data_IF_456661025297
#
_entry.id   IF_456661025297
#
_cell.length_a   1.000
_cell.length_b   1.000
_cell.length_c   1.000
_cell.angle_alpha   90.00
_cell.angle_beta   90.00
_cell.angle_gamma   90.00
#
_symmetry.space_group_name_H-M   'P 1'
#
loop_
_entity.id
_entity.type
_entity.pdbx_description
1 polymer ?
#
# COMPACT_ATOMS: atom_id res chain seq x y z
N UNK A 1 -11.04 36.69 30.46
CA UNK A 1 -10.55 35.80 31.87
C UNK A 1 -11.18 34.06 31.75
N UNK A 2 -10.28 33.61 32.37
CA UNK A 2 -8.78 33.26 32.31
C UNK A 2 -8.38 32.16 32.55
N UNK A 3 -7.75 31.67 31.16
CA UNK A 3 -6.23 31.53 30.95
C UNK A 3 -5.78 30.48 32.21
N UNK A 4 -5.16 29.39 31.48
CA UNK A 4 -4.05 28.60 32.73
C UNK A 4 -4.31 27.48 33.61
N UNK A 5 -4.58 26.31 33.34
CA UNK A 5 -3.04 25.37 33.06
C UNK A 5 -3.90 23.97 32.87
N UNK A 6 -2.83 23.25 32.27
CA UNK A 6 -1.32 23.20 31.96
C UNK A 6 -1.85 22.02 31.14
N UNK A 7 -1.18 22.14 29.64
CA UNK A 7 0.11 22.27 28.83
C UNK A 7 0.89 20.84 29.28
N UNK A 8 1.16 20.20 28.71
CA UNK A 8 2.81 18.92 28.37
C UNK A 8 2.33 17.90 27.86
N UNK A 9 2.51 17.31 27.15
CA UNK A 9 3.62 17.19 26.70
C UNK A 9 3.43 18.14 24.95
N UNK A 10 4.76 18.96 24.75
CA UNK A 10 4.96 19.02 23.98
C UNK A 10 6.89 18.49 23.35
N UNK A 11 6.96 17.90 22.40
CA UNK A 11 8.27 18.05 21.82
C UNK A 11 8.31 16.95 20.41
N UNK A 12 8.88 17.72 19.71
CA UNK A 12 9.56 17.24 18.50
C UNK A 12 10.36 15.73 18.16
N UNK A 13 10.30 15.41 16.93
CA UNK A 13 11.23 14.78 16.42
C UNK A 13 11.37 14.78 14.82
N UNK A 14 11.82 16.02 14.65
CA UNK A 14 12.94 15.41 12.67
C UNK A 14 14.11 14.88 13.43
N UNK A 15 14.10 14.32 12.49
CA UNK A 15 15.79 14.27 11.94
C UNK A 15 15.95 12.85 11.08
N UNK A 16 16.40 13.23 9.67
CA UNK A 16 17.66 12.11 9.05
C UNK A 16 18.32 11.87 9.48
N UNK A 17 18.85 10.41 9.24
CA UNK A 17 19.99 9.75 9.26
C UNK A 17 20.94 10.62 7.96
N UNK A 18 21.87 11.39 8.38
CA UNK A 18 23.41 10.81 8.55
C UNK A 18 24.08 9.50 9.15
N UNK A 19 24.39 9.12 8.19
CA UNK A 19 25.15 7.57 8.52
C UNK A 19 25.77 7.97 9.66
N UNK A 20 25.05 7.34 10.93
CA UNK A 20 26.00 6.48 11.65
C UNK A 20 25.54 4.93 11.63
N UNK A 21 26.61 4.27 12.27
CA UNK A 21 26.03 2.94 11.64
C UNK A 21 25.20 2.39 12.58
N UNK A 22 24.19 1.81 12.79
CA UNK A 22 22.97 0.71 13.07
C UNK A 22 22.05 1.11 12.37
N UNK A 23 21.22 -0.23 12.39
CA UNK A 23 19.41 -0.15 11.66
C UNK A 23 19.19 0.82 10.53
N UNK A 24 18.55 -0.54 9.73
CA UNK A 24 17.35 -0.34 8.61
C UNK A 24 16.95 0.24 9.71
N UNK A 25 15.88 0.68 8.27
CA UNK A 25 14.29 1.75 9.13
C UNK A 25 13.45 1.95 7.48
N UNK A 26 11.92 1.20 7.35
CA UNK A 26 11.04 1.51 6.24
C UNK A 26 10.44 2.24 6.79
N UNK A 27 10.02 3.42 5.76
CA UNK A 27 9.65 4.58 5.30
C UNK A 27 7.97 4.34 5.04
N UNK A 28 6.99 4.26 5.69
CA UNK A 28 5.34 4.65 5.11
C UNK A 28 4.82 6.18 4.96
N UNK A 29 4.65 6.31 3.63
CA UNK A 29 4.46 7.83 3.50
C UNK A 29 2.76 8.04 3.18
N UNK A 30 2.18 8.31 4.45
CA UNK A 30 0.89 8.35 4.18
C UNK A 30 0.24 9.80 3.28
N UNK A 31 -0.76 9.58 2.37
CA UNK A 31 -1.52 10.76 1.70
C UNK A 31 -2.86 10.61 2.40
N UNK A 32 -3.58 11.39 3.33
CA UNK A 32 -4.82 11.53 3.65
C UNK A 32 -5.36 12.80 2.57
N UNK A 33 -6.57 12.26 2.17
CA UNK A 33 -7.26 13.28 1.79
C UNK A 33 -8.10 14.38 2.85
N UNK A 34 -7.79 15.67 2.22
CA UNK A 34 -8.85 16.45 3.53
C UNK A 34 -10.05 17.26 2.85
N UNK A 35 -10.54 16.96 1.53
CA UNK A 35 -11.06 17.68 0.50
C UNK A 35 -11.81 17.27 -0.62
N UNK A 36 -13.06 17.10 -0.80
CA UNK A 36 -13.55 16.65 -1.84
C UNK A 36 -12.47 16.85 -3.44
N UNK A 37 -12.49 15.70 -4.47
CA UNK A 37 -11.98 15.80 -5.62
C UNK A 37 -12.83 16.99 -6.31
N UNK A 38 -12.19 18.20 -7.01
CA UNK A 38 -12.89 19.19 -7.87
C UNK A 38 -12.58 19.10 -9.01
N UNK A 39 -11.92 19.77 -9.17
CA UNK A 39 -10.81 19.50 -10.91
C UNK A 39 -10.03 18.51 -10.90
N UNK A 40 -10.38 17.53 -11.87
CA UNK A 40 -9.39 16.50 -12.17
C UNK A 40 -8.07 16.22 -12.31
N UNK A 41 -7.19 18.15 -13.38
CA UNK A 41 -6.17 18.04 -13.48
C UNK A 41 -5.72 18.51 -12.35
N UNK A 42 -6.06 19.37 -11.40
CA UNK A 42 -5.57 20.06 -10.35
C UNK A 42 -5.51 19.01 -9.34
N UNK A 43 -6.38 17.78 -9.19
CA UNK A 43 -6.26 16.60 -8.13
C UNK A 43 -5.21 15.70 -8.44
N UNK A 44 -5.21 15.61 -9.82
CA UNK A 44 -3.97 14.51 -10.34
C UNK A 44 -2.90 15.37 -10.32
N UNK A 45 -2.44 16.35 -10.51
CA UNK A 45 -1.74 16.99 -10.29
C UNK A 45 -1.11 17.59 -8.91
N UNK A 46 -2.33 17.41 -7.48
CA UNK A 46 -1.93 17.43 -6.65
C UNK A 46 -1.46 16.09 -5.58
N UNK A 47 -1.77 14.80 -6.25
CA UNK A 47 -1.45 13.46 -6.14
C UNK A 47 -0.40 13.43 -6.43
N UNK A 48 0.03 13.76 -7.71
CA UNK A 48 1.26 13.09 -8.20
C UNK A 48 2.84 13.77 -7.45
N UNK A 49 2.43 15.19 -6.89
CA UNK A 49 3.31 15.56 -6.18
C UNK A 49 3.81 14.09 -4.77
N UNK A 50 3.18 13.80 -4.10
CA UNK A 50 3.58 13.06 -3.21
C UNK A 50 4.58 11.89 -3.89
N UNK A 51 3.53 11.12 -4.96
CA UNK A 51 4.15 10.11 -6.16
C UNK A 51 5.46 10.59 -6.25
N UNK A 52 5.86 11.52 -7.62
CA UNK A 52 7.34 11.84 -7.56
C UNK A 52 8.53 12.00 -6.15
N UNK A 53 8.06 12.72 -5.10
CA UNK A 53 8.74 12.59 -4.04
C UNK A 53 9.05 11.15 -3.72
N UNK A 54 8.26 10.22 -3.52
CA UNK A 54 8.32 8.99 -3.66
C UNK A 54 9.45 8.08 -4.18
N UNK A 55 8.82 8.28 -5.45
CA UNK A 55 9.90 7.79 -6.20
C UNK A 55 11.13 8.48 -6.61
N UNK A 56 11.58 9.39 -5.75
CA UNK A 56 12.71 10.39 -5.73
C UNK A 56 13.65 9.48 -5.01
N UNK A 57 12.71 9.89 -3.64
CA UNK A 57 13.63 8.69 -1.96
C UNK A 57 13.63 7.37 -2.31
N UNK A 58 12.94 6.77 -3.17
CA UNK A 58 13.41 4.92 -3.44
C UNK A 58 14.61 5.12 -4.18
N UNK A 59 15.23 5.84 -4.54
CA UNK A 59 16.16 5.74 -5.31
C UNK A 59 17.47 5.56 -4.52
N UNK A 60 17.99 4.43 -5.03
CA UNK A 60 19.30 3.96 -4.42
C UNK A 60 20.38 5.14 -3.76
N UNK A 61 21.09 5.01 -2.62
CA UNK A 61 21.33 5.83 -2.51
C UNK A 61 22.80 6.61 -3.18
N UNK A 62 23.52 5.08 -3.47
CA UNK A 62 24.74 5.28 -3.94
C UNK A 62 24.67 6.16 -5.36
N UNK A 63 23.52 6.04 -6.14
CA UNK A 63 23.37 6.68 -7.79
C UNK A 63 22.65 7.81 -6.84
N UNK A 64 22.15 8.09 -6.13
CA UNK A 64 21.71 9.53 -5.77
C UNK A 64 22.91 10.65 -5.46
N UNK A 65 23.85 9.45 -4.64
CA UNK A 65 25.55 10.14 -4.78
C UNK A 65 26.09 10.81 -5.33
N UNK A 66 26.24 9.80 -6.53
CA UNK A 66 26.73 10.21 -7.94
C UNK A 66 26.40 11.36 -8.50
N UNK A 67 24.89 12.08 -8.04
CA UNK A 67 24.39 13.11 -9.07
C UNK A 67 24.84 14.22 -7.70
N UNK A 68 24.97 14.54 -6.54
CA UNK A 68 24.75 14.83 -5.87
C UNK A 68 24.25 15.42 -4.68
N UNK A 69 23.40 14.49 -4.73
CA UNK A 69 22.32 14.94 -3.59
C UNK A 69 20.77 13.99 -4.31
N UNK A 70 19.85 14.18 -3.36
CA UNK A 70 18.57 14.57 -3.89
C UNK A 70 18.01 15.72 -4.23
N UNK A 71 18.58 16.67 -3.86
CA UNK A 71 18.47 18.18 -4.66
C UNK A 71 18.85 18.17 -6.10
N UNK A 72 19.91 17.65 -6.51
CA UNK A 72 20.28 17.28 -7.79
C UNK A 72 19.60 16.84 -8.60
N UNK A 73 18.37 15.25 -8.07
CA UNK A 73 18.01 14.74 -9.59
C UNK A 73 16.70 15.50 -10.17
N UNK A 74 16.96 15.44 -10.94
CA UNK A 74 15.90 15.85 -12.43
C UNK A 74 15.14 15.47 -12.71
N UNK A 75 14.06 15.48 -12.79
CA UNK A 75 12.87 14.58 -13.28
C UNK A 75 13.45 14.05 -14.53
N UNK A 76 13.62 14.12 -15.24
CA UNK A 76 14.54 13.29 -16.54
C UNK A 76 15.75 12.11 -15.80
N UNK A 77 16.25 12.68 -15.35
CA UNK A 77 17.38 11.95 -14.62
C UNK A 77 17.01 10.93 -13.64
N UNK A 78 15.52 11.13 -12.79
CA UNK A 78 14.78 10.32 -12.21
C UNK A 78 14.28 9.52 -12.68
N UNK A 79 13.58 9.39 -14.12
CA UNK A 79 13.53 8.59 -15.10
C UNK A 79 14.12 7.36 -15.52
N UNK A 80 15.34 7.91 -15.23
CA UNK A 80 16.50 6.94 -16.15
C UNK A 80 17.47 5.94 -15.10
N UNK A 81 17.23 6.73 -13.52
CA UNK A 81 17.29 6.09 -12.38
C UNK A 81 16.63 5.33 -11.69
N UNK A 82 15.49 6.14 -11.97
CA UNK A 82 14.41 4.89 -11.05
C UNK A 82 13.98 3.17 -11.74
N UNK A 83 14.00 2.28 -11.25
CA UNK A 83 14.16 1.38 -11.97
C UNK A 83 12.61 1.08 -11.44
N UNK A 84 11.75 0.55 -12.17
CA UNK A 84 10.55 -0.27 -12.02
C UNK A 84 9.98 -1.05 -10.90
N UNK A 85 9.91 -1.49 -10.13
CA UNK A 85 9.41 -2.36 -8.97
C UNK A 85 8.03 -3.06 -9.75
N UNK A 86 7.93 -4.56 -9.72
CA UNK A 86 7.11 -4.99 -10.87
C UNK A 86 5.97 -5.09 -9.66
N UNK A 87 5.80 -4.20 -8.68
CA UNK A 87 4.81 -4.51 -6.99
C UNK A 87 4.22 -3.08 -6.65
N UNK A 88 4.55 -1.36 -6.88
CA UNK A 88 4.49 -0.75 -6.38
C UNK A 88 3.42 0.02 -6.04
N UNK A 89 2.41 0.14 -7.23
CA UNK A 89 1.00 0.36 -6.89
C UNK A 89 0.13 -0.51 -6.40
N UNK A 90 0.19 -1.91 -6.57
CA UNK A 90 -0.03 -3.41 -6.19
C UNK A 90 0.53 -3.03 -4.46
N UNK A 91 1.44 -2.86 -4.18
CA UNK A 91 1.57 -2.22 -2.48
C UNK A 91 1.25 -1.59 -2.23
N UNK A 92 0.59 -0.18 -3.01
CA UNK A 92 0.21 0.60 -2.06
C UNK A 92 -1.28 -0.03 -1.46
N UNK A 93 -1.84 -0.59 -3.07
CA UNK A 93 -3.27 -1.14 -2.70
C UNK A 93 -3.77 -1.89 -1.71
N UNK A 94 -2.32 -2.86 -1.26
CA UNK A 94 -2.49 -4.05 -0.16
C UNK A 94 -2.01 -2.99 1.33
N UNK A 95 -1.21 -1.96 1.15
CA UNK A 95 -1.21 -1.04 2.82
C UNK A 95 -2.65 -0.07 2.59
N UNK A 96 -3.30 0.14 1.91
CA UNK A 96 -4.50 0.90 1.81
C UNK A 96 -5.43 0.31 2.73
N UNK A 97 -5.44 -1.34 1.93
CA UNK A 97 -6.50 -2.08 2.86
C UNK A 97 -6.13 -2.10 4.18
N UNK A 98 -4.98 -2.30 4.38
CA UNK A 98 -4.63 -2.94 5.99
C UNK A 98 -4.84 -1.36 6.51
N UNK A 99 -4.28 -0.32 6.45
CA UNK A 99 -4.55 0.24 6.89
C UNK A 99 -5.73 1.02 7.13
N UNK A 100 -6.85 0.89 6.22
CA UNK A 100 -8.01 0.76 6.63
C UNK A 100 -9.10 -0.26 7.40
N UNK A 101 -8.52 -1.13 7.61
CA UNK A 101 -8.79 -2.22 8.84
C UNK A 101 -8.26 -1.36 9.99
N UNK A 102 -6.92 -1.46 10.11
CA UNK A 102 -6.39 -0.94 11.37
C UNK A 102 -6.83 0.38 12.10
N UNK A 103 -7.31 1.32 11.11
CA UNK A 103 -7.86 2.76 11.77
C UNK A 103 -9.18 2.58 11.93
N UNK A 104 -9.83 1.70 11.26
CA UNK A 104 -11.58 0.83 11.53
C UNK A 104 -12.48 1.89 10.55
N UNK A 105 -12.33 2.12 9.14
CA UNK A 105 -12.51 2.58 8.64
C UNK A 105 -14.24 1.85 7.76
N UNK A 106 -15.17 2.36 8.95
CA UNK A 106 -16.69 1.09 8.54
C UNK A 106 -16.82 0.72 7.01
N UNK A 107 -16.60 1.56 5.92
CA UNK A 107 -16.77 1.20 4.63
C UNK A 107 -16.23 0.12 4.21
N UNK A 108 -14.84 -0.21 4.63
CA UNK A 108 -13.72 -1.34 4.43
C UNK A 108 -14.19 -2.35 5.27
N UNK A 109 -14.46 -2.13 6.99
CA UNK A 109 -14.68 -3.19 7.61
C UNK A 109 -15.85 -3.75 7.62
N UNK A 110 -17.10 -3.54 7.10
CA UNK A 110 -18.26 -3.93 6.72
C UNK A 110 -17.99 -5.35 5.76
N UNK A 111 -17.28 -4.52 4.93
CA UNK A 111 -17.50 -5.35 3.12
C UNK A 111 -16.88 -6.19 3.36
N UNK A 112 -15.01 -6.46 4.24
CA UNK A 112 -14.33 -7.30 4.55
C UNK A 112 -15.10 -8.22 5.56
N UNK A 113 -16.05 -7.91 6.69
CA UNK A 113 -16.49 -8.86 7.76
C UNK A 113 -17.57 -9.70 7.18
N UNK A 114 -18.62 -9.20 6.07
CA UNK A 114 -19.32 -10.04 5.35
C UNK A 114 -18.66 -10.71 4.51
N UNK A 115 -17.33 -10.51 3.93
CA UNK A 115 -16.54 -11.66 2.92
C UNK A 115 -16.08 -12.90 3.92
N UNK A 116 -16.08 -12.33 4.96
CA UNK A 116 -15.03 -13.26 6.21
C UNK A 116 -16.56 -14.17 6.95
N UNK A 117 -17.62 -13.96 7.02
CA UNK A 117 -18.83 -14.49 7.34
C UNK A 117 -18.91 -15.44 6.28
N UNK A 118 -18.22 -15.64 4.65
CA UNK A 118 -18.63 -16.37 3.60
C UNK A 118 -17.06 -17.22 3.58
N UNK A 119 -16.55 -16.67 4.30
CA UNK A 119 -15.08 -17.66 4.60
C UNK A 119 -15.53 -18.43 5.47
N UNK A 120 -16.41 -18.27 6.68
CA UNK A 120 -16.86 -18.83 7.95
C UNK A 120 -16.02 -18.61 8.85
N UNK A 121 -15.15 -17.52 9.22
CA UNK A 121 -14.30 -16.79 9.87
C UNK A 121 -15.19 -15.88 10.83
N UNK A 122 -15.26 -16.35 12.14
CA UNK A 122 -16.67 -15.97 12.86
C UNK A 122 -15.82 -14.69 13.63
N UNK A 123 -16.41 -13.73 14.05
CA UNK A 123 -16.19 -12.61 15.15
C UNK A 123 -16.30 -11.30 14.67
N UNK A 124 -15.85 -10.16 16.02
CA UNK A 124 -15.93 -9.17 15.63
C UNK A 124 -14.98 -8.02 15.84
N UNK A 125 -14.32 -8.40 16.20
CA UNK A 125 -13.07 -7.65 16.35
C UNK A 125 -11.95 -7.72 15.07
N UNK A 126 -11.59 -7.19 13.93
CA UNK A 126 -11.28 -7.34 12.82
C UNK A 126 -9.93 -6.67 12.68
N UNK A 127 -8.99 -8.07 12.34
CA UNK A 127 -7.45 -7.47 12.54
C UNK A 127 -7.25 -8.00 11.24
N UNK A 128 -6.06 -7.54 10.32
CA UNK A 128 -5.45 -7.43 9.43
C UNK A 128 -3.38 -7.74 9.65
N UNK A 129 -3.05 -8.79 8.98
CA UNK A 129 -1.57 -9.21 9.18
C UNK A 129 -1.10 -8.78 7.83
N UNK A 130 -0.37 -7.91 7.35
CA UNK A 130 0.44 -7.60 6.07
C UNK A 130 1.97 -8.55 5.68
N UNK A 131 1.56 -8.67 4.66
CA UNK A 131 2.72 -9.92 4.44
C UNK A 131 3.37 -9.68 2.94
N UNK A 132 2.56 -8.75 1.99
CA UNK A 132 3.17 -9.00 0.56
C UNK A 132 3.98 -8.02 0.36
N UNK A 133 4.57 -6.97 1.49
CA UNK A 133 5.73 -5.63 1.69
C UNK A 133 6.86 -5.67 1.56
N UNK A 134 7.25 -7.11 1.99
CA UNK A 134 8.73 -7.22 2.29
C UNK A 134 9.20 -8.46 1.24
N UNK A 135 10.14 -7.81 0.28
CA UNK A 135 11.35 -8.94 -0.22
C UNK A 135 12.74 -8.70 1.03
N UNK A 136 13.02 -7.84 1.35
CA UNK A 136 13.83 -7.47 2.19
C UNK A 136 13.86 -7.23 3.64
N UNK A 137 12.73 -7.32 4.64
CA UNK A 137 11.89 -6.71 5.69
C UNK A 137 11.84 -8.09 6.65
N UNK A 138 10.45 -8.77 6.52
CA UNK A 138 9.99 -9.70 7.12
C UNK A 138 10.21 -10.23 8.32
N UNK A 139 10.96 -9.76 8.91
CA UNK A 139 10.65 -9.62 10.82
C UNK A 139 9.86 -8.76 11.20
N UNK A 140 9.39 -7.15 10.41
CA UNK A 140 8.36 -6.93 10.92
C UNK A 140 6.86 -7.08 10.67
N UNK A 141 6.76 -8.16 9.52
CA UNK A 141 6.13 -9.26 9.58
C UNK A 141 6.11 -9.99 10.44
N UNK A 142 6.55 -10.49 10.92
CA UNK A 142 6.77 -11.37 12.10
C UNK A 142 6.43 -10.93 13.39
N UNK A 143 6.60 -9.38 13.97
CA UNK A 143 6.83 -8.75 14.66
C UNK A 143 5.30 -8.16 14.95
N UNK A 144 4.45 -7.81 13.70
CA UNK A 144 2.98 -7.92 14.04
C UNK A 144 1.95 -9.08 14.37
N UNK A 145 2.80 -9.94 13.47
CA UNK A 145 2.45 -11.67 13.88
C UNK A 145 2.16 -12.49 15.18
N UNK A 146 3.55 -11.77 15.85
CA UNK A 146 3.78 -12.21 16.81
C UNK A 146 2.70 -11.79 18.14
N UNK A 147 2.68 -10.17 17.78
CA UNK A 147 1.57 -9.55 18.45
C UNK A 147 0.20 -9.60 18.35
N UNK A 148 -0.27 -10.28 17.21
CA UNK A 148 -1.96 -10.63 17.28
C UNK A 148 -2.07 -11.98 17.10
N UNK A 149 -0.89 -13.14 17.19
CA UNK A 149 -1.04 -14.27 16.78
C UNK A 149 -0.73 -15.05 18.03
N UNK A 150 -1.75 -15.49 18.80
CA UNK A 150 -1.82 -16.76 19.70
C UNK A 150 -1.02 -18.16 19.40
N UNK A 151 -0.44 -18.85 20.48
CA UNK A 151 -0.75 -20.21 19.89
C UNK A 151 -1.86 -21.09 19.31
N UNK A 152 -2.58 -20.53 19.36
CA UNK A 152 -4.26 -21.03 19.05
C UNK A 152 -4.80 -20.61 17.80
N UNK A 153 -4.26 -19.73 17.19
CA UNK A 153 -4.44 -18.99 16.38
C UNK A 153 -5.00 -19.99 14.98
N UNK A 154 -6.13 -19.84 13.93
CA UNK A 154 -6.39 -20.84 13.43
C UNK A 154 -6.57 -20.12 12.08
N UNK A 155 -5.91 -21.06 10.90
CA UNK A 155 -6.43 -20.47 9.29
C UNK A 155 -7.52 -21.29 9.07
N UNK A 156 -8.57 -20.68 8.23
CA UNK A 156 -9.48 -21.40 7.39
C UNK A 156 -9.39 -21.11 6.39
N UNK A 157 -8.83 -22.45 5.96
CA UNK A 157 -8.82 -22.60 4.17
C UNK A 157 -9.41 -23.31 3.23
N UNK A 158 -10.88 -23.20 3.74
CA UNK A 158 -12.19 -23.31 3.15
C UNK A 158 -12.14 -25.26 2.85
N UNK A 159 -11.31 -26.48 3.21
CA UNK A 159 -11.79 -27.24 3.07
C UNK A 159 -12.26 -28.24 4.37
N UNK A 160 -12.46 -29.25 4.04
CA UNK A 160 -12.85 -29.93 5.62
C UNK A 160 -11.66 -30.91 6.23
N UNK A 161 -11.24 -30.52 7.19
CA UNK A 161 -10.16 -30.81 8.18
C UNK A 161 -10.13 -29.88 9.21
N UNK A 162 -8.81 -30.36 9.99
CA UNK A 162 -8.64 -29.64 11.53
C UNK A 162 -8.13 -28.44 11.20
N UNK A 163 -8.37 -27.15 11.31
CA UNK A 163 -7.69 -25.70 10.60
C UNK A 163 -5.96 -25.84 11.38
N UNK A 164 -5.24 -25.13 10.72
CA UNK A 164 -4.30 -25.18 11.02
C UNK A 164 -3.76 -23.90 12.18
N UNK A 165 -2.60 -24.19 12.81
CA UNK A 165 -2.21 -23.24 13.37
C UNK A 165 -1.36 -22.46 12.94
N UNK A 166 -1.81 -21.43 12.76
CA UNK A 166 -1.44 -20.41 12.02
C UNK A 166 0.41 -19.84 12.17
N UNK A 167 0.28 -19.76 13.58
CA UNK A 167 1.75 -18.92 14.35
C UNK A 167 2.97 -20.30 14.37
N UNK A 168 2.35 -21.26 13.78
CA UNK A 168 3.19 -22.53 13.71
C UNK A 168 3.63 -22.68 12.43
N UNK A 169 3.44 -22.56 11.76
CA UNK A 169 3.88 -22.05 9.83
C UNK A 169 4.37 -20.82 9.50
N UNK A 170 4.19 -19.53 10.14
CA UNK A 170 4.51 -18.41 9.96
C UNK A 170 6.15 -18.47 9.19
N UNK A 171 7.14 -18.79 10.11
CA UNK A 171 8.54 -19.06 9.53
C UNK A 171 8.78 -19.23 8.35
N UNK A 172 7.98 -21.03 8.62
CA UNK A 172 7.90 -21.73 6.47
C UNK A 172 7.38 -21.00 5.31
N UNK A 173 6.18 -20.16 5.91
CA UNK A 173 5.14 -18.96 5.13
C UNK A 173 5.69 -18.15 4.60
N UNK A 174 6.50 -17.21 5.80
CA UNK A 174 7.60 -16.44 5.56
C UNK A 174 8.96 -17.05 4.62
N UNK A 175 9.25 -17.94 4.93
CA UNK A 175 10.48 -18.66 4.00
C UNK A 175 9.89 -18.95 2.24
N UNK A 176 9.00 -19.32 2.20
CA UNK A 176 8.06 -19.80 0.95
C UNK A 176 7.74 -18.47 -0.14
N UNK A 177 7.73 -17.29 0.69
CA UNK A 177 7.92 -16.28 0.06
C UNK A 177 9.31 -15.60 -0.60
N UNK A 178 10.02 -15.69 0.14
CA UNK A 178 11.69 -15.27 -0.35
C UNK A 178 12.43 -16.50 -1.08
N UNK A 179 11.99 -17.83 -1.15
CA UNK A 179 12.22 -18.78 -1.66
C UNK A 179 11.59 -19.91 -2.75
N UNK A 180 11.25 -19.64 -3.55
CA UNK A 180 10.66 -21.18 -4.38
C UNK A 180 11.16 -22.57 -4.07
N UNK A 181 12.13 -22.96 -3.57
CA UNK A 181 12.62 -24.15 -2.75
C UNK A 181 12.21 -24.79 -1.81
N UNK A 182 11.86 -23.55 -0.91
CA UNK A 182 11.01 -23.77 0.57
C UNK A 182 9.73 -23.85 0.23
N UNK A 183 8.83 -23.68 -0.76
CA UNK A 183 7.53 -23.79 -0.82
C UNK A 183 6.86 -25.59 -1.03
N UNK A 184 7.64 -25.94 -1.43
CA UNK A 184 7.29 -27.90 -1.34
C UNK A 184 6.99 -28.12 0.28
N UNK A 185 7.87 -27.53 1.29
CA UNK A 185 7.78 -27.79 2.98
C UNK A 185 6.74 -27.16 3.39
N UNK A 186 5.63 -26.45 2.72
CA UNK A 186 4.26 -25.94 3.19
C UNK A 186 3.33 -27.75 2.89
N UNK A 187 2.22 -27.98 3.94
CA UNK A 187 1.43 -28.53 4.16
C UNK A 187 0.12 -28.18 3.21
N UNK A 188 0.47 -29.41 2.00
CA UNK A 188 -0.72 -29.36 0.70
C UNK A 188 -1.44 -28.50 1.11
N UNK A 189 -2.78 -28.27 2.22
CA UNK A 189 -3.86 -27.89 2.30
C UNK A 189 -3.29 -25.94 2.26
N UNK A 190 -2.46 -25.59 2.74
CA UNK A 190 -1.78 -24.04 2.56
C UNK A 190 -0.56 -23.84 1.50
N UNK A 191 -0.14 -24.93 0.60
CA UNK A 191 0.93 -25.04 -0.21
C UNK A 191 0.89 -23.52 -0.94
N UNK A 192 -0.07 -22.95 -1.14
CA UNK A 192 -0.15 -21.31 -1.84
C UNK A 192 -0.39 -20.24 -1.12
N UNK A 193 -0.05 -20.42 0.26
CA UNK A 193 0.12 -19.20 1.06
C UNK A 193 0.98 -18.24 1.05
N UNK A 194 1.97 -18.34 0.28
CA UNK A 194 3.02 -17.61 -0.18
C UNK A 194 2.67 -16.84 -1.30
N UNK A 195 1.23 -16.72 -1.55
CA UNK A 195 0.81 -15.77 -2.94
C UNK A 195 -0.35 -14.75 -2.05
N UNK A 196 -0.17 -15.13 -0.69
CA UNK A 196 -0.97 -14.11 0.01
C UNK A 196 -0.43 -12.70 0.31
N UNK A 197 -1.31 -11.64 0.52
CA UNK A 197 -0.91 -10.69 0.53
C UNK A 197 -1.29 -10.10 2.34
N UNK A 198 -1.89 -10.76 2.82
CA UNK A 198 -2.88 -10.37 4.22
C UNK A 198 -2.66 -11.57 4.56
N UNK A 199 -3.10 -11.23 5.73
CA UNK A 199 -3.95 -12.57 6.82
C UNK A 199 -5.43 -11.40 7.27
N UNK A 200 -6.41 -11.46 7.33
CA UNK A 200 -7.51 -10.93 8.18
C UNK A 200 -8.19 -12.39 8.69
N UNK A 201 -8.54 -11.32 10.16
CA UNK A 201 -8.95 -12.20 11.34
C UNK A 201 -9.49 -12.00 12.39
N UNK A 202 -10.35 -12.45 13.14
CA UNK A 202 -10.70 -12.00 14.35
C UNK A 202 -10.00 -12.34 15.64
N UNK A 203 -9.49 -11.16 16.20
CA UNK A 203 -8.82 -11.16 17.52
C UNK A 203 -9.88 -11.91 18.83
N UNK A 204 -10.98 -11.85 18.79
CA UNK A 204 -12.08 -12.21 19.60
C UNK A 204 -12.07 -13.79 19.73
N UNK A 205 -12.25 -14.37 18.48
CA UNK A 205 -12.29 -15.98 18.21
C UNK A 205 -11.09 -16.57 17.54
N UNK A 206 -9.95 -15.64 17.47
CA UNK A 206 -8.81 -16.44 16.77
C UNK A 206 -8.78 -17.10 15.65
N UNK A 207 -9.05 -16.74 14.65
CA UNK A 207 -9.63 -17.29 12.80
C UNK A 207 -8.96 -16.41 12.53
N UNK A 208 -8.43 -16.44 11.41
CA UNK A 208 -7.76 -16.26 10.24
C UNK A 208 -8.29 -17.06 9.00
N UNK A 209 -8.25 -15.65 7.60
CA UNK A 209 -8.17 -16.38 6.57
C UNK A 209 -6.82 -15.57 6.06
N UNK A 210 -6.25 -16.48 5.03
CA UNK A 210 -5.16 -15.87 4.02
C UNK A 210 -6.09 -15.18 2.72
N UNK A 211 -5.81 -13.93 2.62
CA UNK A 211 -6.05 -12.88 1.34
C UNK A 211 -5.17 -12.91 0.06
N UNK A 212 -5.93 -12.47 -0.72
CA UNK A 212 -5.03 -11.85 -1.65
C UNK A 212 -5.58 -10.60 -2.10
N UNK A 213 -5.04 -9.54 -2.33
CA UNK A 213 -5.28 -8.33 -2.78
C UNK A 213 -4.75 -7.62 -3.71
N UNK A 214 -5.43 -7.65 -5.09
CA UNK A 214 -4.82 -7.23 -6.14
C UNK A 214 -6.19 -6.22 -6.81
N UNK A 215 -5.42 -5.19 -7.53
CA UNK A 215 -5.55 -3.50 -7.98
C UNK A 215 -6.59 -4.42 -9.15
N UNK A 216 -6.07 -5.62 -10.01
CA UNK A 216 -7.23 -5.70 -11.24
C UNK A 216 -7.09 -7.18 -10.92
N UNK A 217 -8.79 -7.43 -10.92
CA UNK A 217 -9.51 -9.01 -10.89
C UNK A 217 -9.03 -9.83 -11.63
N UNK A 218 -8.79 -9.46 -12.85
CA UNK A 218 -8.06 -10.80 -13.59
C UNK A 218 -6.97 -11.52 -13.37
N UNK A 219 -6.27 -10.37 -12.36
CA UNK A 219 -4.69 -11.30 -11.42
C UNK A 219 -5.42 -11.95 -10.16
N UNK A 220 -6.37 -11.89 -9.67
CA UNK A 220 -6.80 -12.55 -8.52
C UNK A 220 -6.44 -14.27 -9.29
N UNK A 221 -5.84 -14.96 -8.61
CA UNK A 221 -5.33 -16.32 -8.63
C UNK A 221 -5.98 -17.39 -7.48
N UNK A 222 -6.82 -18.66 -7.79
CA UNK A 222 -6.84 -19.18 -6.56
C UNK A 222 -5.74 -20.05 -6.46
N UNK A 223 -5.27 -20.67 -4.93
CA UNK A 223 -4.27 -21.48 -4.14
C UNK A 223 -4.52 -21.59 -3.28
N UNK A 224 -4.26 -22.65 -3.33
CA UNK A 224 -4.12 -23.61 -1.40
C UNK A 224 -4.11 -22.88 -0.35
N UNK A 225 -5.32 -22.62 0.31
CA UNK A 225 -5.09 -21.86 1.66
C UNK A 225 -5.29 -20.52 1.41
N UNK A 226 -5.77 -20.01 0.51
CA UNK A 226 -6.35 -18.79 -0.49
C UNK A 226 -7.79 -18.59 0.55
N UNK A 227 -8.38 -17.59 1.05
CA UNK A 227 -9.85 -17.85 1.04
C UNK A 227 -10.82 -16.29 0.54
N UNK A 228 -9.49 -15.11 0.98
CA UNK A 228 -10.89 -13.69 0.42
C UNK A 228 -9.76 -13.52 -0.64
N UNK A 229 -10.37 -12.46 -1.50
CA UNK A 229 -9.62 -11.97 -2.74
C UNK A 229 -10.13 -10.36 -2.52
N UNK A 230 -9.17 -9.59 -2.05
CA UNK A 230 -9.68 -8.18 -2.16
C UNK A 230 -8.97 -7.42 -3.69
N UNK A 231 -10.41 -7.08 -4.41
CA UNK A 231 -10.53 -6.15 -5.52
C UNK A 231 -11.20 -5.02 -5.57
N UNK A 232 -10.87 -4.30 -6.12
CA UNK A 232 -11.84 -2.63 -6.08
C UNK A 232 -12.76 -3.00 -6.80
N UNK A 233 -14.00 -2.40 -6.46
CA UNK A 233 -15.34 -1.94 -7.78
C UNK A 233 -14.67 -1.43 -8.85
N UNK A 234 -15.57 -1.70 -10.07
CA UNK A 234 -15.39 -1.11 -11.40
C UNK A 234 -16.79 -0.12 -11.79
N UNK A 235 -16.80 1.11 -11.89
CA UNK A 235 -17.79 1.26 -12.16
C UNK A 235 -18.47 0.48 -13.12
N UNK A 236 -20.15 0.27 -13.07
CA UNK A 236 -20.73 -0.16 -13.55
C UNK A 236 -20.97 -1.78 -13.48
N UNK A 237 -20.01 -2.49 -12.43
CA UNK A 237 -20.07 -3.76 -12.03
C UNK A 237 -20.70 -3.79 -10.81
N UNK A 238 -21.87 -5.18 -10.56
CA UNK A 238 -21.93 -5.58 -9.31
C UNK A 238 -20.68 -5.67 -8.35
N UNK A 239 -21.00 -4.98 -6.80
CA UNK A 239 -19.86 -4.70 -6.00
C UNK A 239 -20.32 -5.78 -4.49
N UNK A 240 -20.70 -6.47 -5.15
CA UNK A 240 -21.20 -7.29 -4.40
C UNK A 240 -20.25 -8.83 -3.83
N UNK A 241 -20.12 -8.57 -2.57
CA UNK A 241 -19.90 -9.68 -2.02
C UNK A 241 -19.64 -11.25 -2.73
N UNK A 242 -18.85 -12.18 -3.14
CA UNK A 242 -19.61 -13.12 -3.92
C UNK A 242 -18.35 -14.49 -3.38
N UNK A 243 -18.55 -15.29 -4.09
CA UNK A 243 -18.04 -16.79 -3.66
C UNK A 243 -17.96 -16.73 -5.55
N UNK A 244 -16.55 -17.11 -5.72
CA UNK A 244 -15.97 -17.52 -6.61
C UNK A 244 -15.55 -19.54 -6.66
N UNK A 245 -16.29 -19.91 -7.08
CA UNK A 245 -16.28 -21.50 -7.01
C UNK A 245 -14.97 -21.94 -7.91
N UNK A 246 -14.37 -21.19 -8.81
CA UNK A 246 -13.25 -21.32 -10.22
C UNK A 246 -12.03 -22.10 -9.08
N UNK A 247 -12.11 -20.35 -8.34
CA UNK A 247 -10.81 -20.18 -7.59
C UNK A 247 -10.68 -20.49 -6.11
N UNK A 248 -11.84 -20.84 -5.60
CA UNK A 248 -12.47 -21.06 -4.37
C UNK A 248 -11.79 -20.03 -3.62
N UNK A 249 -12.34 -18.72 -3.87
CA UNK A 249 -11.83 -17.45 -3.38
C UNK A 249 -13.40 -16.71 -3.19
N UNK A 250 -14.15 -16.11 -1.78
CA UNK A 250 -14.69 -14.85 -1.56
C UNK A 250 -14.11 -13.66 -2.11
N UNK A 251 -14.88 -13.60 -3.61
CA UNK A 251 -14.17 -11.78 -3.71
C UNK A 251 -14.80 -10.98 -3.19
N UNK A 252 -14.16 -9.98 -2.61
CA UNK A 252 -14.76 -8.78 -1.64
C UNK A 252 -14.34 -7.73 -2.78
N UNK A 253 -14.98 -7.10 -3.63
CA UNK A 253 -15.22 -5.81 -4.24
C UNK A 253 -14.95 -4.35 -3.12
N UNK A 254 -14.48 -3.73 -2.98
CA UNK A 254 -13.90 -2.64 -2.09
C UNK A 254 -14.22 -1.41 -2.94
N UNK A 255 -15.32 -0.61 -2.68
CA UNK A 255 -14.93 0.65 -3.60
C UNK A 255 -13.97 1.08 -3.22
N UNK A 256 -13.39 1.96 -4.25
CA UNK A 256 -12.94 2.94 -4.09
C UNK A 256 -13.96 3.92 -4.42
N UNK A 257 -13.33 4.43 -3.11
CA UNK A 257 -14.40 5.83 -2.83
C UNK A 257 -13.84 6.15 -4.00
N UNK A 258 -14.97 6.74 -5.64
CA UNK A 258 -15.16 6.98 -6.36
C UNK A 258 -14.50 8.45 -6.71
N UNK A 259 -13.58 9.13 -5.68
CA UNK A 259 -12.99 10.47 -6.08
C UNK A 259 -11.16 10.36 -5.85
N UNK A 260 -10.86 9.71 -4.55
CA UNK A 260 -9.56 9.63 -4.34
C UNK A 260 -8.65 8.89 -4.53
N UNK A 261 -8.78 7.34 -4.13
CA UNK A 261 -8.19 6.39 -4.88
C UNK A 261 -8.06 6.20 -6.47
N UNK A 262 -9.34 6.76 -6.91
CA UNK A 262 -9.16 6.28 -8.57
C UNK A 262 -8.09 7.54 -9.08
N UNK A 263 -8.44 9.11 -8.15
CA UNK A 263 -6.96 10.02 -8.59
C UNK A 263 -6.18 9.46 -8.07
N UNK A 264 -5.53 8.88 -6.96
CA UNK A 264 -4.40 8.29 -6.95
C UNK A 264 -3.60 7.22 -7.77
N UNK A 265 -4.56 6.36 -8.18
CA UNK A 265 -4.29 5.28 -9.23
C UNK A 265 -4.23 5.93 -10.43
N UNK A 266 -4.86 6.63 -11.12
CA UNK A 266 -4.56 7.51 -12.33
C UNK A 266 -3.27 8.53 -12.27
N UNK A 267 -3.04 9.31 -11.19
CA UNK A 267 -1.86 9.57 -11.16
C UNK A 267 -0.40 9.24 -11.05
N UNK A 268 -0.44 8.01 -10.12
CA UNK A 268 0.42 7.37 -10.33
C UNK A 268 0.27 6.15 -11.67
N UNK A 269 -0.65 5.98 -12.61
CA UNK A 269 -0.45 5.19 -13.87
C UNK A 269 0.36 6.55 -14.45
N UNK A 270 -0.27 8.07 -14.51
CA UNK A 270 0.64 8.68 -15.46
C UNK A 270 2.14 9.14 -15.35
N UNK A 271 2.29 9.43 -13.96
CA UNK A 271 3.72 8.96 -12.98
C UNK A 271 4.66 8.18 -13.67
N UNK A 272 3.81 6.87 -13.80
CA UNK A 272 5.08 5.53 -14.58
C UNK A 272 5.23 5.56 -16.32
N UNK A 273 3.39 5.77 -16.54
CA UNK A 273 3.96 6.31 -18.10
C UNK A 273 5.14 6.84 -18.49
N UNK A 274 5.16 8.07 -17.77
CA UNK A 274 5.56 9.08 -17.94
C UNK A 274 7.56 9.01 -17.75
N UNK A 275 8.03 8.49 -16.66
CA UNK A 275 8.94 7.74 -16.30
C UNK A 275 9.62 6.76 -17.50
N UNK A 276 8.50 5.85 -18.08
CA UNK A 276 8.83 4.91 -19.12
C UNK A 276 8.86 4.93 -20.10
N UNK A 277 8.40 6.95 -20.28
CA UNK A 277 8.71 7.55 -21.86
C UNK A 277 9.33 8.50 -21.51
N UNK A 278 10.89 8.26 -20.77
CA UNK A 278 11.94 8.78 -20.42
C UNK A 278 11.81 10.84 -20.09
N UNK A 279 10.65 10.56 -19.19
CA UNK A 279 10.19 11.68 -18.89
C UNK A 279 10.11 13.18 -20.15
N UNK A 280 8.85 12.37 -21.08
CA UNK A 280 8.20 13.06 -21.82
C UNK A 280 7.22 12.76 -21.80
N UNK A 281 6.05 13.29 -22.59
CA UNK A 281 4.69 12.84 -22.40
C UNK A 281 4.64 11.74 -23.48
N UNK A 282 3.82 10.69 -22.75
CA UNK A 282 3.70 9.57 -23.14
C UNK A 282 2.38 9.16 -24.62
N UNK A 283 2.64 8.34 -25.29
CA UNK A 283 1.95 7.76 -26.49
C UNK A 283 0.08 8.16 -26.30
N UNK A 284 -0.07 8.39 -27.02
CA UNK A 284 -1.89 8.40 -26.89
C UNK A 284 -2.35 7.00 -26.85
N UNK A 285 -2.02 5.93 -27.00
CA UNK A 285 -2.09 4.59 -26.67
C UNK A 285 -1.76 4.12 -25.25
N UNK A 286 -0.49 4.88 -24.50
CA UNK A 286 -0.25 4.68 -23.17
C UNK A 286 -1.38 5.36 -22.35
N UNK A 287 -1.68 6.80 -22.60
CA UNK A 287 -2.60 7.34 -21.80
C UNK A 287 -3.82 8.04 -22.92
N UNK A 288 -4.82 7.44 -23.19
CA UNK A 288 -5.74 7.97 -23.95
C UNK A 288 -6.28 8.79 -23.37
N UNK A 289 -6.67 9.34 -22.17
CA UNK A 289 -7.65 10.53 -21.67
C UNK A 289 -7.10 11.56 -21.57
N UNK A 290 -7.65 12.58 -22.49
CA UNK A 290 -7.09 14.16 -22.14
C UNK A 290 -5.78 14.88 -21.24
N UNK A 291 -7.11 14.52 -19.87
CA UNK A 291 -6.45 14.79 -18.66
C UNK A 291 -4.79 14.67 -18.27
N UNK A 292 -5.14 12.78 -18.29
CA UNK A 292 -4.04 12.32 -17.98
C UNK A 292 -2.50 12.77 -18.45
N UNK A 293 -3.30 13.03 -20.08
CA UNK A 293 -1.68 13.99 -21.43
C UNK A 293 -1.12 15.07 -20.45
N UNK A 294 -2.20 16.09 -20.54
CA UNK A 294 -2.42 17.16 -19.72
C UNK A 294 -1.13 17.13 -18.52
N UNK A 295 -1.55 16.28 -17.31
CA UNK A 295 -0.78 15.86 -16.23
C UNK A 295 0.51 15.57 -17.26
N UNK A 296 0.99 14.53 -17.70
CA UNK A 296 2.18 14.33 -17.90
C UNK A 296 2.96 15.52 -18.73
N UNK A 297 1.89 16.49 -19.75
CA UNK A 297 2.52 17.72 -20.21
C UNK A 297 3.34 18.42 -19.30
N UNK A 298 2.47 19.16 -18.44
CA UNK A 298 3.39 19.51 -17.06
C UNK A 298 4.25 19.35 -16.27
N UNK A 299 4.44 17.61 -16.29
CA UNK A 299 5.53 17.40 -15.71
C UNK A 299 6.98 17.29 -16.88
N UNK A 300 6.48 17.20 -18.42
CA UNK A 300 7.55 17.04 -19.51
C UNK A 300 8.06 18.55 -19.59
N UNK A 301 7.23 19.38 -19.60
CA UNK A 301 7.74 20.89 -19.72
C UNK A 301 8.58 21.24 -18.58
N UNK A 302 8.67 20.17 -17.00
CA UNK A 302 9.70 20.58 -16.19
C UNK A 302 10.72 20.07 -16.16
N UNK A 303 10.88 18.95 -17.27
CA UNK A 303 11.78 17.72 -16.99
C UNK A 303 13.01 18.15 -16.49
N UNK A 304 13.98 19.17 -16.88
CA UNK A 304 15.22 19.80 -16.91
C UNK A 304 15.38 20.25 -15.39
N UNK A 305 14.36 20.20 -14.52
CA UNK A 305 14.32 20.80 -13.16
C UNK A 305 14.75 19.48 -11.97
N UNK A 306 15.30 19.82 -11.05
CA UNK A 306 15.24 19.36 -10.29
C UNK A 306 13.76 18.88 -9.39
N UNK A 307 13.49 17.92 -9.27
CA UNK A 307 12.06 16.81 -8.88
C UNK A 307 11.48 17.47 -7.43
N UNK A 308 12.21 17.94 -6.92
CA UNK A 308 12.21 19.25 -5.42
C UNK A 308 11.49 20.32 -6.14
N UNK A 309 11.89 20.57 -6.59
CA UNK A 309 11.41 22.35 -7.17
C UNK A 309 10.47 21.79 -8.45
N UNK A 310 10.36 20.82 -8.67
CA UNK A 310 9.15 20.74 -9.91
C UNK A 310 8.04 20.55 -8.71
N UNK A 311 7.58 19.82 -7.58
CA UNK A 311 6.91 19.17 -6.76
C UNK A 311 6.46 20.18 -5.80
N UNK A 312 7.30 21.60 -6.23
CA UNK A 312 6.63 22.92 -4.80
C UNK A 312 5.81 23.72 -6.35
N UNK A 313 6.84 23.91 -7.54
CA UNK A 313 6.20 24.31 -8.38
C UNK A 313 4.50 24.38 -8.81
N UNK A 314 4.71 23.14 -9.08
CA UNK A 314 3.17 22.34 -9.44
C UNK A 314 2.49 22.34 -8.51
N UNK A 315 2.68 22.67 -7.37
CA UNK A 315 2.06 22.60 -5.97
C UNK A 315 0.93 24.49 -6.44
N UNK A 316 1.60 25.04 -6.75
CA UNK A 316 0.68 26.24 -6.56
C UNK A 316 -0.91 26.14 -7.82
N UNK A 317 -0.56 25.65 -8.85
CA UNK A 317 -1.64 25.00 -9.50
C UNK A 317 -2.50 23.61 -9.52
N UNK A 318 -1.94 22.77 -8.21
CA UNK A 318 -2.55 21.67 -7.81
C UNK A 318 -3.50 21.98 -7.08
N UNK A 319 -5.01 21.08 -6.72
CA UNK A 319 -6.15 21.44 -5.76
C UNK A 319 -5.66 21.63 -4.47
N UNK A 320 -5.68 22.99 -3.90
CA UNK A 320 -5.35 23.43 -2.80
C UNK A 320 -6.10 22.58 -1.52
N UNK A 321 -5.47 22.08 -0.11
CA UNK A 321 -5.52 21.55 0.74
C UNK A 321 -6.60 19.91 0.19
N UNK A 322 -5.81 19.19 -0.84
CA UNK A 322 -6.74 18.34 -1.26
C UNK A 322 -5.69 16.98 -0.56
N UNK A 323 -4.31 17.11 -0.09
CA UNK A 323 -3.91 15.81 0.78
C UNK A 323 -3.35 16.95 2.02
N UNK A 324 -2.91 15.58 3.24
CA UNK A 324 -2.08 15.89 4.22
C UNK A 324 -1.47 14.42 4.22
N UNK A 325 0.12 15.11 4.21
CA UNK A 325 1.19 13.73 3.70
C UNK A 325 1.02 13.79 5.53
N UNK A 326 1.33 12.44 5.39
CA UNK A 326 1.77 11.64 7.36
C UNK A 326 3.09 10.58 6.88
N UNK A 327 4.23 10.95 7.50
CA UNK A 327 4.80 10.02 7.35
C UNK A 327 5.56 9.17 8.79
N UNK A 328 5.23 8.03 8.67
CA UNK A 328 5.31 7.01 9.92
C UNK A 328 6.33 6.27 9.70
N UNK A 329 7.13 5.72 10.47
CA UNK A 329 8.79 5.10 10.68
C UNK A 329 7.92 3.95 11.45
N UNK A 330 8.40 2.69 10.70
CA UNK A 330 8.35 1.03 11.42
C UNK A 330 9.75 0.60 11.51
N UNK A 331 9.97 0.52 12.83
CA UNK A 331 11.27 0.12 12.77
C UNK A 331 11.89 -1.18 12.71
N UNK A 332 12.53 -1.22 12.00
CA UNK A 332 13.34 -2.67 11.62
C UNK A 332 14.44 -3.07 12.67
N UNK A 333 14.39 -4.10 13.22
CA UNK A 333 15.31 -4.48 14.01
C UNK A 333 16.03 -5.23 13.01
N UNK A 334 17.66 -4.54 13.39
CA UNK A 334 19.01 -5.21 12.37
C UNK A 334 19.05 -6.62 12.38
N UNK A 335 19.14 -7.08 11.22
CA UNK A 335 19.81 -8.36 10.61
C UNK A 335 20.29 -8.19 9.29
N UNK A 336 21.49 -8.37 9.03
CA UNK A 336 22.53 -8.56 7.75
C UNK A 336 22.31 -8.86 6.79
N UNK A 337 21.78 -7.57 5.68
CA UNK A 337 21.47 -7.48 4.43
C UNK A 337 21.58 -6.82 3.87
N UNK A 338 22.04 -5.83 2.76
CA UNK A 338 22.30 -4.61 1.86
C UNK A 338 21.12 -4.00 1.71
N UNK A 339 20.44 -2.85 2.82
CA UNK A 339 19.12 -2.15 2.32
C UNK A 339 19.02 -1.37 0.87
N UNK A 340 17.87 -2.19 0.36
CA UNK A 340 17.61 -1.42 -0.92
C UNK A 340 16.85 -0.90 -0.61
N UNK A 341 16.38 0.28 -1.04
CA UNK A 341 15.55 1.65 -0.46
C UNK A 341 14.12 1.28 -0.65
N UNK A 342 13.22 0.82 0.06
CA UNK A 342 11.41 0.63 0.10
C UNK A 342 11.03 1.61 0.52
N UNK A 343 10.19 2.69 -0.05
CA UNK A 343 9.57 3.41 0.10
C UNK A 343 7.85 3.12 -0.19
N UNK A 344 7.19 3.04 0.55
CA UNK A 344 5.72 2.70 0.24
C UNK A 344 4.78 4.24 0.47
N UNK A 345 4.02 4.50 -0.80
CA UNK A 345 2.97 5.80 -0.51
C UNK A 345 1.74 4.63 -0.43
N UNK A 346 1.05 5.02 0.62
CA UNK A 346 -0.65 4.94 1.01
C UNK A 346 -1.53 6.00 1.09
N UNK A 347 -2.64 5.89 -0.05
CA UNK A 347 -3.54 6.52 -0.03
C UNK A 347 -4.80 6.69 1.09
N UNK A 348 -5.36 7.70 1.33
CA UNK A 348 -6.69 7.28 2.58
C UNK A 348 -7.49 8.58 2.28
N UNK A 349 -8.72 7.80 2.26
CA UNK A 349 -9.60 8.31 2.16
C UNK A 349 -10.54 9.94 2.91
N UNK A 350 -10.81 10.79 2.54
CA UNK A 350 -11.49 11.45 3.90
C UNK A 350 -12.10 10.73 4.80
N UNK A 351 -12.24 11.14 5.97
CA UNK A 351 -12.37 10.22 7.44
C UNK A 351 -13.94 11.22 7.35
N UNK A 352 -15.34 10.00 7.55
CA UNK A 352 -16.20 10.57 8.03
C UNK A 352 -17.11 11.29 8.67
N UNK A 353 -17.20 12.76 8.58
CA UNK A 353 -17.56 13.64 9.69
C UNK A 353 -18.28 12.69 10.72
N UNK A 354 -17.98 12.19 11.87
CA UNK A 354 -18.89 11.87 12.97
C UNK A 354 -19.46 12.72 13.60
N UNK A 355 -19.48 14.37 13.60
CA UNK A 355 -19.60 14.87 14.06
C UNK A 355 -20.93 16.24 13.43
N UNK A 356 -21.13 15.80 12.20
CA UNK A 356 -22.14 16.67 11.10
C UNK A 356 -23.86 16.64 11.23
N UNK A 357 -24.17 16.92 13.01
CA UNK A 357 -25.82 17.40 13.01
C UNK A 357 -26.27 18.68 13.51
#
# INVERSE_FOLDING_TARGET
>A
MLDIALRTLIKAIVAFNVTTRIDPAMRVQQERQLNPVADEVAALTAVARPILTGVLYALRRDLVQTVGGYDKVTLELLARLYRAGDGDCGICFEYAVHDAIRNGDARVLERISDAAKLCKVPGTDLHSILFGLEKTGTQQLIDTAEELLTDDSRLLYGTKGQPLKLRKHLNGIAGAFRNRNTRPALPYSIRGLWKADLFLGFSDTDRWAATTVKINPAQLEGAAGLRIGIVPTRQGRSDKVKLDENKNLVVCPLHHDEDFMQVFYEAWRIVQAFIDADAKVPKEIMLPRPVDREVAKILAERREFPVLEVVEAIGVFSQPELLATNDTQVGLQTLKGSTQTDMVLAPMPEAPDLFSK
#
